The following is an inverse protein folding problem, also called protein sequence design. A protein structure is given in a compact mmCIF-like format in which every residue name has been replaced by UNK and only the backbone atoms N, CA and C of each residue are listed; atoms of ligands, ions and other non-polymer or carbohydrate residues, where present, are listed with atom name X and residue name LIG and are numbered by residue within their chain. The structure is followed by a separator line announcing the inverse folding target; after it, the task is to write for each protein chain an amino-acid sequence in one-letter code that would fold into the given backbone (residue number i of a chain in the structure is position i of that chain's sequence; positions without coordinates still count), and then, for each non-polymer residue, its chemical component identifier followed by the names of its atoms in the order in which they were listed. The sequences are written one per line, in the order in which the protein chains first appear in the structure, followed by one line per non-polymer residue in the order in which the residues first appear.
data_IF_300693254526
#
_entry.id   IF_300693254526
#
_cell.length_a   1.000
_cell.length_b   1.000
_cell.length_c   1.000
_cell.angle_alpha   90.00
_cell.angle_beta   90.00
_cell.angle_gamma   90.00
#
_symmetry.space_group_name_H-M   'P 1'
#
loop_
_entity.id
_entity.type
_entity.pdbx_description
1 polymer ?
#
# COMPACT_ATOMS: atom_id res chain seq x y z
N UNK A 1 4.44 9.83 11.85
CA UNK A 1 3.33 10.36 12.41
C UNK A 1 3.38 12.25 11.84
N UNK A 2 2.33 12.74 11.57
CA UNK A 2 2.15 14.38 11.45
C UNK A 2 1.41 14.77 12.26
N UNK A 3 2.87 16.08 12.42
CA UNK A 3 2.09 16.84 13.90
C UNK A 3 2.37 18.08 13.87
N UNK A 4 3.24 18.48 12.24
CA UNK A 4 3.29 20.27 12.31
C UNK A 4 2.22 20.45 11.22
N UNK A 5 1.72 22.25 11.64
CA UNK A 5 0.67 22.29 10.83
C UNK A 5 0.68 22.08 9.00
N UNK A 6 1.98 22.59 8.38
CA UNK A 6 2.33 22.44 7.47
C UNK A 6 2.42 21.72 6.68
N UNK A 7 2.21 20.44 7.44
CA UNK A 7 2.32 18.79 6.62
C UNK A 7 0.73 18.68 6.89
N UNK A 8 -0.14 19.18 7.23
CA UNK A 8 -1.24 18.86 7.33
C UNK A 8 -1.49 19.71 6.07
N UNK A 9 -1.62 21.11 5.76
CA UNK A 9 -1.84 22.42 4.75
C UNK A 9 -1.99 21.66 3.30
N UNK A 10 -0.35 20.62 3.68
CA UNK A 10 0.08 20.50 2.52
C UNK A 10 -0.38 19.09 1.95
N UNK A 11 -1.13 18.32 2.84
CA UNK A 11 -1.45 17.24 1.96
C UNK A 11 -2.92 17.41 1.60
N UNK A 12 -3.61 18.50 2.45
CA UNK A 12 -5.04 19.04 2.07
C UNK A 12 -4.68 19.80 0.69
N UNK A 13 -3.76 20.45 0.25
CA UNK A 13 -3.62 20.72 -1.04
C UNK A 13 -3.79 20.15 -2.27
N UNK A 14 -3.19 19.12 -1.94
CA UNK A 14 -3.33 17.74 -3.23
C UNK A 14 -4.95 17.52 -3.72
N UNK A 15 -5.66 17.93 -2.75
CA UNK A 15 -7.11 17.56 -3.41
C UNK A 15 -7.88 16.23 -3.43
N UNK A 16 -6.43 15.01 -2.91
CA UNK A 16 -7.03 14.05 -2.96
C UNK A 16 -7.64 13.01 -2.10
N UNK A 17 -8.67 12.57 -2.29
CA UNK A 17 -9.22 12.02 -0.86
C UNK A 17 -9.76 10.71 -1.17
N UNK A 18 -9.96 9.85 -0.25
CA UNK A 18 -10.73 8.90 -0.42
C UNK A 18 -12.12 8.93 0.46
N UNK A 19 -13.17 8.31 0.25
CA UNK A 19 -14.67 8.60 1.19
C UNK A 19 -15.24 7.39 1.28
N UNK A 20 -15.47 7.71 2.65
CA UNK A 20 -16.21 6.18 3.06
C UNK A 20 -17.60 7.30 4.46
N UNK A 21 -18.78 6.80 4.47
CA UNK A 21 -20.06 6.95 4.74
C UNK A 21 -19.23 8.57 6.02
N UNK A 22 -18.33 8.45 6.76
CA UNK A 22 -18.22 8.83 8.28
C UNK A 22 -16.52 9.15 8.04
N UNK A 23 -16.11 8.67 7.00
CA UNK A 23 -14.41 9.28 7.29
C UNK A 23 -14.06 9.99 5.68
N UNK A 24 -13.16 10.71 5.99
CA UNK A 24 -12.27 11.16 4.96
C UNK A 24 -10.93 11.24 5.03
N UNK A 25 -10.26 9.98 3.90
CA UNK A 25 -8.89 10.14 4.00
C UNK A 25 -8.29 10.67 2.64
N UNK A 26 -7.53 11.87 3.41
CA UNK A 26 -6.63 12.44 2.41
C UNK A 26 -5.10 12.12 1.87
N UNK A 27 -5.01 12.00 1.18
CA UNK A 27 -3.06 11.24 1.21
C UNK A 27 -2.01 12.12 -0.04
N UNK A 28 -1.37 12.30 0.25
CA UNK A 28 0.17 13.03 -0.72
C UNK A 28 1.07 12.10 -0.88
N UNK A 29 1.39 11.84 -2.25
CA UNK A 29 2.75 11.34 -1.98
C UNK A 29 4.07 12.33 -1.50
N UNK A 30 5.26 11.41 -1.28
CA UNK A 30 5.73 12.31 -0.60
C UNK A 30 7.18 12.34 -1.49
N UNK A 31 8.50 13.11 -1.44
CA UNK A 31 8.58 13.09 -2.48
C UNK A 31 10.23 12.22 -2.22
N UNK A 32 11.09 12.42 -3.22
CA UNK A 32 12.32 11.45 -3.03
C UNK A 32 13.42 11.57 -1.83
N UNK A 33 13.05 12.41 -1.24
CA UNK A 33 14.21 13.20 -0.52
C UNK A 33 13.53 12.91 1.20
N UNK A 34 11.98 12.22 0.92
CA UNK A 34 11.83 12.30 2.64
C UNK A 34 11.84 10.61 2.87
N UNK A 35 12.26 10.61 4.51
CA UNK A 35 12.28 9.10 5.10
C UNK A 35 10.73 8.12 4.62
N UNK A 36 11.90 7.35 3.99
CA UNK A 36 10.64 5.94 3.58
C UNK A 36 9.57 5.36 4.69
N UNK A 37 8.28 5.22 4.48
CA UNK A 37 7.50 4.73 5.00
C UNK A 37 6.37 5.99 5.31
N UNK A 38 5.11 4.86 5.54
CA UNK A 38 3.51 5.42 5.49
C UNK A 38 3.73 6.40 7.01
N UNK A 39 3.02 7.41 6.89
CA UNK A 39 2.82 8.66 7.95
C UNK A 39 1.81 8.99 8.19
N UNK A 40 0.79 8.45 9.45
CA UNK A 40 -0.83 9.39 9.62
C UNK A 40 -0.91 10.57 10.73
N UNK A 41 -1.67 11.41 10.11
CA UNK A 41 -2.17 12.53 10.56
C UNK A 41 -3.73 12.13 11.08
N UNK A 42 -4.14 12.63 12.17
CA UNK A 42 -5.75 12.71 12.55
C UNK A 42 -6.53 13.80 12.76
N UNK A 43 -7.48 13.84 12.56
CA UNK A 43 -8.29 15.01 12.27
C UNK A 43 -9.54 15.07 12.91
N UNK A 44 -9.89 15.05 14.09
CA UNK A 44 -11.05 14.42 14.77
C UNK A 44 -11.60 15.85 15.22
N UNK A 45 -13.05 16.58 14.40
CA UNK A 45 -13.42 17.95 14.87
C UNK A 45 -14.21 17.90 15.66
N UNK A 46 -13.87 19.20 17.02
CA UNK A 46 -15.27 18.95 18.37
C UNK A 46 -16.76 19.03 17.88
N UNK A 47 -16.72 19.68 16.52
CA UNK A 47 -17.81 19.85 15.89
C UNK A 47 -19.01 18.69 15.97
N UNK A 48 -18.11 17.63 15.72
CA UNK A 48 -18.87 16.18 15.49
C UNK A 48 -19.10 15.47 16.61
N UNK A 49 -17.67 15.72 17.70
CA UNK A 49 -18.12 14.98 18.43
C UNK A 49 -17.70 15.71 20.03
N UNK A 50 -18.42 15.98 20.49
CA UNK A 50 -18.38 17.08 21.75
C UNK A 50 -17.59 16.26 22.80
N UNK A 51 -17.47 15.03 22.73
CA UNK A 51 -16.75 14.49 24.50
C UNK A 51 -15.19 13.79 23.57
N UNK A 52 -14.31 14.44 24.53
CA UNK A 52 -13.02 14.06 24.46
C UNK A 52 -12.72 12.71 24.57
N UNK A 53 -13.61 12.08 24.93
CA UNK A 53 -13.61 10.32 25.10
C UNK A 53 -13.61 9.68 23.55
N UNK A 54 -14.81 10.14 23.29
CA UNK A 54 -15.39 9.98 21.43
C UNK A 54 -14.35 10.04 20.66
N UNK A 55 -13.65 11.02 21.05
CA UNK A 55 -12.42 11.81 20.01
C UNK A 55 -11.41 10.80 20.17
N UNK A 56 -10.73 10.47 21.11
CA UNK A 56 -9.84 9.50 21.38
C UNK A 56 -10.04 7.95 21.22
N UNK A 57 -11.38 7.80 21.13
CA UNK A 57 -11.49 6.63 20.61
C UNK A 57 -11.27 6.72 19.44
N UNK A 58 -11.53 7.38 19.04
CA UNK A 58 -12.03 7.10 16.75
C UNK A 58 -10.51 7.64 16.41
N UNK A 59 -9.17 8.47 17.26
CA UNK A 59 -7.59 8.91 17.74
C UNK A 59 -7.22 7.46 17.69
N UNK A 60 -7.43 6.67 18.36
CA UNK A 60 -7.58 5.28 19.10
C UNK A 60 -7.27 4.20 17.99
N UNK A 61 -8.82 4.00 17.31
CA UNK A 61 -8.69 3.08 16.03
C UNK A 61 -8.34 3.45 14.49
N UNK A 62 -8.09 4.69 14.60
CA UNK A 62 -7.23 5.13 13.20
C UNK A 62 -6.17 4.60 13.32
N UNK A 63 -5.26 5.26 14.42
CA UNK A 63 -3.80 4.74 15.04
C UNK A 63 -3.48 3.20 14.66
N UNK A 64 -4.22 2.09 15.39
CA UNK A 64 -4.11 0.80 15.39
C UNK A 64 -4.58 0.20 14.27
N UNK A 65 -5.85 0.55 13.47
CA UNK A 65 -5.84 -0.25 11.95
C UNK A 65 -4.39 0.15 11.43
N UNK A 66 -4.23 1.88 11.59
CA UNK A 66 -3.07 2.25 10.46
C UNK A 66 -1.51 1.32 10.94
N UNK A 67 -1.41 1.07 12.08
CA UNK A 67 -0.15 0.44 12.98
C UNK A 67 -0.31 -1.31 12.08
N UNK A 68 -1.30 -2.09 11.72
CA UNK A 68 -1.31 -2.98 11.65
C UNK A 68 -1.22 -3.25 10.38
N UNK A 69 -1.47 -2.29 9.30
CA UNK A 69 -1.43 -2.14 8.00
C UNK A 69 -0.31 -1.27 7.18
N UNK A 70 0.68 -0.37 8.18
CA UNK A 70 1.89 0.15 7.83
C UNK A 70 2.76 -0.08 6.86
N UNK A 71 3.23 -1.39 7.04
CA UNK A 71 4.40 -2.29 5.99
C UNK A 71 4.03 -2.18 4.62
N UNK A 72 2.45 -2.82 4.48
CA UNK A 72 1.66 -2.51 3.36
C UNK A 72 1.30 -1.45 2.74
N UNK A 73 1.39 -0.08 3.45
CA UNK A 73 1.08 0.82 2.63
C UNK A 73 1.98 1.93 1.89
N UNK A 74 1.66 2.59 0.77
CA UNK A 74 3.11 3.22 0.09
C UNK A 74 3.46 3.96 1.20
N UNK A 75 5.00 4.84 0.63
CA UNK A 75 6.02 5.72 1.63
C UNK A 75 4.83 6.90 1.18
N UNK A 76 3.56 7.08 1.67
CA UNK A 76 2.81 8.77 1.62
C UNK A 76 2.11 8.98 2.65
N UNK A 77 1.91 10.43 2.63
CA UNK A 77 1.37 11.03 3.94
C UNK A 77 -0.28 11.33 3.98
N UNK A 78 -0.88 10.28 4.97
CA UNK A 78 -2.25 10.23 5.18
C UNK A 78 -3.13 10.79 5.97
N UNK A 79 -4.02 11.69 5.80
CA UNK A 79 -4.81 12.49 6.80
C UNK A 79 -6.36 11.67 7.19
N UNK A 80 -6.13 10.82 8.16
CA UNK A 80 -7.77 10.20 8.03
C UNK A 80 -8.27 11.69 8.85
N UNK A 81 -9.62 11.87 8.48
CA UNK A 81 -10.88 12.84 9.39
C UNK A 81 -11.94 12.64 9.02
N UNK A 82 -12.55 12.68 9.99
CA UNK A 82 -13.86 12.52 10.61
C UNK A 82 -14.96 13.33 10.12
N UNK A 83 -15.58 13.33 9.33
CA UNK A 83 -16.41 13.93 7.71
C UNK A 83 -17.51 14.23 8.43
N UNK A 84 -18.42 13.30 8.74
CA UNK A 84 -19.83 12.98 9.67
C UNK A 84 -19.64 12.42 10.47
N UNK A 85 -20.65 13.07 11.29
CA UNK A 85 -21.07 12.37 12.90
C UNK A 85 -21.38 11.01 12.64
N UNK A 86 -20.99 9.98 13.52
CA UNK A 86 -22.12 9.02 13.19
C UNK A 86 -22.79 8.61 14.31
N UNK A 87 -23.56 8.04 14.11
CA UNK A 87 -25.34 7.82 14.49
C UNK A 87 -24.77 7.04 15.84
N UNK A 88 -24.07 6.08 15.60
CA UNK A 88 -23.73 5.06 17.14
C UNK A 88 -22.20 4.60 17.33
N UNK A 89 -21.71 5.02 17.97
CA UNK A 89 -20.02 4.62 17.97
C UNK A 89 -19.66 3.12 18.02
N UNK A 90 -20.43 2.40 17.17
CA UNK A 90 -19.67 1.05 17.04
C UNK A 90 -18.03 0.84 16.58
N UNK A 91 -17.33 0.36 17.86
CA UNK A 91 -16.01 0.32 17.41
C UNK A 91 -15.44 -0.44 16.44
N UNK A 92 -16.30 -1.87 16.30
CA UNK A 92 -16.32 -2.70 14.88
C UNK A 92 -16.28 -1.87 13.78
N UNK A 93 -17.78 -1.52 13.83
CA UNK A 93 -18.06 -1.00 12.31
C UNK A 93 -17.15 0.37 12.25
N UNK A 94 -16.56 0.98 13.07
CA UNK A 94 -15.80 2.01 12.79
C UNK A 94 -14.35 1.45 12.02
N UNK A 95 -13.52 0.45 12.75
CA UNK A 95 -12.71 -0.25 12.49
C UNK A 95 -12.38 -0.40 11.13
N UNK A 96 -13.67 -1.51 10.77
CA UNK A 96 -13.87 -1.90 9.29
C UNK A 96 -13.71 -0.77 8.22
N UNK A 97 -14.33 0.37 8.61
CA UNK A 97 -14.63 1.48 7.70
C UNK A 97 -13.37 2.12 7.61
N UNK A 98 -12.49 2.77 8.55
CA UNK A 98 -11.30 2.88 8.80
C UNK A 98 -10.61 1.99 7.78
N UNK A 99 -10.45 0.84 8.26
CA UNK A 99 -9.20 -0.58 7.24
C UNK A 99 -9.92 -0.63 6.07
N UNK A 100 -11.05 -0.14 5.13
CA UNK A 100 -11.77 -0.22 4.24
C UNK A 100 -11.43 0.89 3.17
N UNK A 101 -10.65 1.68 3.85
CA UNK A 101 -10.61 3.16 3.15
C UNK A 101 -8.68 2.53 3.31
N UNK A 102 -7.90 2.61 4.03
CA UNK A 102 -6.85 2.19 3.76
C UNK A 102 -6.46 0.74 2.42
N UNK A 103 -7.06 0.36 2.76
CA UNK A 103 -7.17 -1.25 1.60
C UNK A 103 -7.22 -0.43 0.38
N UNK A 104 -8.14 0.28 0.39
CA UNK A 104 -8.80 0.66 -0.78
C UNK A 104 -7.74 1.71 -1.97
N UNK A 105 -6.96 2.40 -0.62
CA UNK A 105 -5.85 3.19 -1.64
C UNK A 105 -4.97 2.17 -1.58
N UNK A 106 -4.46 1.43 -1.22
CA UNK A 106 -3.28 0.17 -1.65
C UNK A 106 -3.54 -0.50 -2.90
N UNK A 107 -4.65 -0.72 -3.05
CA UNK A 107 -5.39 -1.43 -4.59
C UNK A 107 -5.26 -0.22 -5.42
N UNK A 108 -6.20 0.83 -5.41
CA UNK A 108 -5.84 2.02 -6.14
C UNK A 108 -4.67 2.20 -6.90
N UNK A 109 -3.18 1.76 -6.09
CA UNK A 109 -1.95 2.18 -6.57
C UNK A 109 -1.36 1.12 -6.98
N UNK A 110 -1.62 -0.42 -6.71
CA UNK A 110 -1.64 -1.52 -7.49
C UNK A 110 -1.80 -1.72 -8.88
N UNK A 111 -3.17 -1.18 -9.24
CA UNK A 111 -4.12 -1.08 -10.44
C UNK A 111 -3.05 -0.22 -11.18
N UNK A 112 -2.65 1.13 -10.59
CA UNK A 112 -2.27 2.15 -11.66
C UNK A 112 -0.49 1.75 -11.86
N UNK A 113 0.05 0.46 -10.86
CA UNK A 113 1.54 0.37 -10.80
C UNK A 113 1.62 -1.07 -11.97
N UNK A 114 0.37 -1.65 -12.10
CA UNK A 114 0.60 -3.32 -12.71
C UNK A 114 0.69 -3.17 -14.31
N UNK A 115 0.20 -2.60 -15.24
CA UNK A 115 0.41 -2.73 -16.01
C UNK A 115 1.94 -2.25 -16.86
N UNK A 116 2.49 -0.76 -16.09
CA UNK A 116 3.32 0.00 -16.04
C UNK A 116 4.58 -1.48 -16.44
N UNK A 117 4.90 -2.03 -14.70
CA UNK A 117 5.53 -2.71 -14.70
C UNK A 117 5.68 -4.58 -15.53
N UNK A 118 4.09 -4.37 -15.74
CA UNK A 118 4.26 -5.76 -16.92
C UNK A 118 4.61 -5.42 -18.34
N UNK A 119 4.51 -3.95 -18.76
CA UNK A 119 4.95 -3.58 -19.73
C UNK A 119 6.35 -3.20 -19.87
N UNK A 120 7.06 -2.92 -19.28
CA UNK A 120 8.60 -3.24 -18.46
C UNK A 120 8.90 -4.76 -18.71
N UNK A 121 8.36 -5.30 -18.17
CA UNK A 121 9.01 -7.27 -18.16
C UNK A 121 8.85 -7.40 -19.18
N UNK A 122 7.75 -6.83 -20.31
CA UNK A 122 7.21 -7.49 -21.58
C UNK A 122 8.55 -6.52 -22.42
N UNK A 123 8.86 -5.58 -22.51
CA UNK A 123 9.76 -5.12 -23.32
C UNK A 123 11.35 -5.63 -22.70
N UNK A 124 11.41 -6.37 -21.99
CA UNK A 124 12.63 -6.54 -21.04
C UNK A 124 13.04 -8.37 -21.81
N UNK A 125 11.69 -8.98 -22.09
CA UNK A 125 11.48 -10.27 -22.79
C UNK A 125 11.54 -10.07 -23.88
N UNK A 126 11.48 -8.98 -24.90
CA UNK A 126 11.35 -8.88 -26.16
C UNK A 126 12.61 -8.68 -26.62
N UNK A 127 13.03 -7.85 -26.19
CA UNK A 127 14.62 -6.99 -26.90
C UNK A 127 15.85 -7.37 -25.87
N UNK A 128 15.50 -7.80 -24.43
CA UNK A 128 16.72 -8.18 -23.95
C UNK A 128 17.14 -9.63 -23.57
N UNK A 129 16.12 -10.41 -23.52
CA UNK A 129 16.06 -12.25 -23.34
C UNK A 129 16.70 -12.68 -24.75
N UNK A 130 16.31 -11.91 -25.80
CA UNK A 130 16.98 -13.05 -26.85
C UNK A 130 18.46 -12.56 -26.84
N UNK A 131 18.84 -11.40 -27.10
CA UNK A 131 20.36 -11.11 -26.82
C UNK A 131 20.80 -11.73 -25.75
N UNK A 132 20.40 -11.85 -24.49
CA UNK A 132 21.45 -12.48 -23.77
C UNK A 132 21.23 -14.00 -24.04
N UNK A 133 20.41 -14.64 -24.76
CA UNK A 133 20.60 -16.31 -24.96
C UNK A 133 19.41 -17.06 -23.80
N UNK A 134 19.26 -17.90 -23.70
CA UNK A 134 18.76 -18.91 -22.75
C UNK A 134 19.43 -19.82 -21.49
N UNK A 135 20.12 -18.28 -20.77
CA UNK A 135 20.58 -18.61 -19.48
C UNK A 135 19.92 -18.87 -18.11
N UNK A 136 18.74 -18.96 -18.34
CA UNK A 136 17.65 -19.45 -17.50
C UNK A 136 17.75 -20.68 -17.20
N UNK A 137 18.57 -21.04 -15.78
CA UNK A 137 18.25 -22.40 -15.24
C UNK A 137 17.10 -23.25 -14.70
N UNK A 138 16.03 -21.97 -14.30
CA UNK A 138 14.96 -22.44 -14.09
C UNK A 138 13.92 -22.56 -14.71
N UNK A 139 12.92 -23.38 -14.53
CA UNK A 139 11.25 -23.53 -15.06
C UNK A 139 10.30 -23.10 -14.38
N UNK A 140 9.42 -21.54 -14.43
CA UNK A 140 9.64 -21.56 -15.63
C UNK A 140 10.24 -20.21 -15.25
N UNK A 141 11.09 -19.02 -16.39
CA UNK A 141 12.31 -18.27 -16.30
C UNK A 141 11.96 -17.35 -15.18
N UNK A 142 12.78 -16.70 -14.55
CA UNK A 142 12.56 -15.95 -13.51
C UNK A 142 11.99 -14.28 -14.61
N UNK A 143 11.94 -14.32 -15.36
CA UNK A 143 10.83 -13.02 -16.33
C UNK A 143 9.35 -13.68 -15.97
N UNK A 144 9.05 -14.86 -16.55
CA UNK A 144 7.83 -15.12 -16.31
C UNK A 144 7.53 -15.25 -15.13
N UNK A 145 7.86 -15.76 -13.88
CA UNK A 145 7.27 -15.73 -12.89
C UNK A 145 6.90 -14.66 -12.31
N UNK A 146 7.94 -13.42 -12.68
CA UNK A 146 7.86 -12.16 -12.48
C UNK A 146 6.66 -11.49 -13.06
N UNK A 147 6.37 -11.92 -13.65
CA UNK A 147 4.65 -11.36 -14.62
C UNK A 147 4.01 -12.12 -13.69
N UNK A 148 4.05 -13.36 -13.67
CA UNK A 148 2.71 -14.11 -12.78
C UNK A 148 2.88 -13.78 -11.47
N UNK A 149 4.09 -13.55 -10.90
CA UNK A 149 3.85 -12.89 -9.50
C UNK A 149 2.74 -11.34 -9.19
N UNK A 150 3.24 -10.45 -10.29
CA UNK A 150 2.73 -8.98 -10.54
C UNK A 150 1.46 -9.75 -10.96
N UNK A 151 0.89 -10.23 -11.49
CA UNK A 151 -0.57 -10.67 -12.15
C UNK A 151 -0.88 -11.15 -11.09
N UNK A 152 -0.84 -12.29 -9.92
CA UNK A 152 -1.83 -12.61 -8.83
C UNK A 152 -1.65 -12.05 -7.57
N UNK A 153 -0.76 -11.07 -7.37
CA UNK A 153 -0.75 -10.85 -5.97
C UNK A 153 -0.39 -9.33 -5.54
N UNK A 154 -0.23 -8.19 -7.30
CA UNK A 154 -0.31 -7.25 -7.31
C UNK A 154 1.21 -6.88 -6.94
N UNK A 155 1.40 -5.19 -7.92
CA UNK A 155 2.81 -4.72 -7.93
C UNK A 155 3.70 -4.93 -6.71
N UNK A 156 3.44 -4.59 -5.51
CA UNK A 156 4.23 -4.53 -4.30
C UNK A 156 4.96 -5.79 -4.07
N UNK A 157 3.94 -6.60 -3.80
CA UNK A 157 4.06 -8.47 -4.02
C UNK A 157 4.51 -9.01 -4.71
N UNK A 158 4.33 -8.75 -5.87
CA UNK A 158 5.15 -9.43 -6.71
C UNK A 158 6.37 -9.30 -7.21
N UNK A 159 6.83 -7.64 -6.93
CA UNK A 159 8.34 -7.66 -7.32
C UNK A 159 8.89 -8.02 -5.68
N UNK A 160 8.30 -7.92 -5.12
CA UNK A 160 8.91 -8.37 -3.64
C UNK A 160 9.27 -10.39 -3.67
N UNK A 161 8.35 -10.57 -4.33
CA UNK A 161 8.38 -12.22 -5.01
C UNK A 161 9.95 -12.38 -5.75
N UNK A 162 9.48 -11.34 -7.22
CA UNK A 162 10.10 -11.75 -7.70
C UNK A 162 11.85 -11.51 -7.79
N UNK A 163 12.36 -10.09 -6.91
CA UNK A 163 13.20 -10.09 -6.07
C UNK A 163 13.77 -11.42 -5.04
N UNK A 164 12.79 -11.71 -4.55
CA UNK A 164 13.37 -12.98 -3.69
C UNK A 164 13.69 -14.35 -4.65
N UNK A 165 13.47 -14.77 -5.75
CA UNK A 165 13.39 -15.57 -6.38
C UNK A 165 14.96 -15.68 -7.33
N UNK A 166 14.89 -13.64 -7.80
CA UNK A 166 16.39 -13.77 -8.49
C UNK A 166 17.34 -13.47 -7.56
N UNK A 167 17.56 -13.61 -6.20
CA UNK A 167 18.33 -13.70 -5.24
C UNK A 167 19.07 -15.08 -4.43
N UNK A 168 17.71 -16.10 -4.59
CA UNK A 168 17.85 -17.28 -4.89
C UNK A 168 18.58 -17.58 -5.62
N UNK A 169 18.03 -17.51 -6.94
CA UNK A 169 18.88 -18.02 -8.10
C UNK A 169 20.55 -17.46 -7.73
N UNK A 170 20.77 -16.40 -8.02
CA UNK A 170 22.02 -16.11 -7.61
C UNK A 170 22.60 -16.89 -6.60
N UNK A 171 22.33 -16.93 -5.68
CA UNK A 171 22.64 -17.52 -4.33
C UNK A 171 23.22 -19.37 -4.88
N UNK A 172 22.61 -19.85 -5.87
CA UNK A 172 22.33 -21.15 -6.34
C UNK A 172 21.66 -22.11 -5.47
N UNK A 173 20.76 -21.38 -4.83
CA UNK A 173 19.67 -22.44 -3.55
C UNK A 173 18.38 -23.00 -4.67
N UNK A 174 18.04 -24.18 -4.64
CA UNK A 174 17.12 -25.37 -5.24
C UNK A 174 16.20 -24.89 -5.02
N UNK A 175 15.63 -23.78 -5.75
CA UNK A 175 14.12 -23.27 -5.29
C UNK A 175 12.97 -24.39 -5.44
N UNK A 176 13.24 -25.30 -6.07
CA UNK A 176 11.54 -26.61 -6.40
C UNK A 176 10.68 -27.04 -5.23
N UNK A 177 10.98 -26.53 -4.10
CA UNK A 177 10.61 -26.61 -2.70
C UNK A 177 9.68 -25.41 -2.39
N UNK A 178 9.91 -24.05 -2.97
CA UNK A 178 8.86 -23.34 -2.29
C UNK A 178 7.67 -22.88 -3.48
N UNK A 179 7.71 -23.66 -4.55
CA UNK A 179 5.89 -23.25 -5.43
C UNK A 179 5.12 -24.24 -4.90
N UNK A 180 5.61 -25.31 -3.62
CA UNK A 180 4.06 -26.12 -3.05
C UNK A 180 3.65 -25.25 -2.04
N UNK A 181 4.20 -24.68 -1.09
CA UNK A 181 3.90 -23.98 -0.11
C UNK A 181 3.34 -22.70 -0.20
N UNK A 182 3.01 -22.01 -1.36
CA UNK A 182 2.08 -20.54 -1.98
C UNK A 182 1.27 -20.39 -2.62
N UNK A 183 0.94 -21.57 -3.04
CA UNK A 183 -0.44 -22.34 -4.46
C UNK A 183 -1.34 -22.70 -2.92
#
# INVERSE_FOLDING_TARGET
RLTKTDEFSSVFGFRKALRSPHFLLHYRLRGADDVLGARLGLVVAKRFLRRSVDRNLIRRLGRENFRLLRDQLPSRDFILRLAVKPKTLDRQALAEEIRGLLVKQNHLNDEAMKPLLLALIRIYQYAISPILGPRCRFFPSCSAYFAEAVEKHGAYKGIRLGLKRYLDAIRGIRVDLILSLEL
#
